data_IF_620422754272
#
_entry.id   IF_620422754272
#
_cell.length_a   1.000
_cell.length_b   1.000
_cell.length_c   1.000
_cell.angle_alpha   90.00
_cell.angle_beta   90.00
_cell.angle_gamma   90.00
#
_symmetry.space_group_name_H-M   'P 1'
#
loop_
_entity.id
_entity.type
_entity.pdbx_description
1 polymer ?
#
# COMPACT_ATOMS: atom_id res chain seq x y z
N UNK A 1 -28.57 13.80 34.91
CA UNK A 1 -28.15 13.09 33.87
C UNK A 1 -26.83 13.89 33.73
N UNK A 2 -25.90 12.37 33.95
CA UNK A 2 -24.05 12.88 33.83
C UNK A 2 -23.67 12.95 32.26
N UNK A 3 -23.25 13.80 31.79
CA UNK A 3 -22.58 13.92 30.79
C UNK A 3 -21.17 13.64 30.90
N UNK A 4 -20.95 12.27 30.53
CA UNK A 4 -19.50 11.93 30.48
C UNK A 4 -18.52 12.38 29.78
N UNK A 5 -17.77 13.17 30.11
CA UNK A 5 -16.73 14.27 29.41
C UNK A 5 -16.02 13.30 29.17
N UNK A 6 -15.84 12.46 27.72
CA UNK A 6 -14.63 11.69 27.54
C UNK A 6 -13.28 13.04 27.22
N UNK A 7 -12.58 12.54 28.40
CA UNK A 7 -11.09 13.45 27.66
C UNK A 7 -10.68 12.96 26.57
N UNK A 8 -10.07 14.63 25.59
CA UNK A 8 -9.55 15.03 24.48
C UNK A 8 -8.59 13.74 24.68
N UNK A 9 -7.73 13.31 25.52
CA UNK A 9 -6.74 12.53 25.67
C UNK A 9 -6.60 11.09 25.19
N UNK A 10 -8.18 10.40 25.93
CA UNK A 10 -8.50 8.89 25.78
C UNK A 10 -8.72 8.51 24.02
N UNK A 11 -8.99 10.20 23.40
CA UNK A 11 -9.86 9.87 22.09
C UNK A 11 -8.30 9.75 21.23
N UNK A 12 -7.60 10.47 21.17
CA UNK A 12 -6.19 10.69 20.61
C UNK A 12 -5.31 9.17 21.12
N UNK A 13 -5.02 8.51 21.99
CA UNK A 13 -4.77 7.29 22.81
C UNK A 13 -5.25 6.13 21.96
N UNK A 14 -6.80 6.50 21.56
CA UNK A 14 -7.61 5.43 20.77
C UNK A 14 -7.40 5.37 19.60
N UNK A 15 -7.53 6.72 18.87
CA UNK A 15 -6.92 7.16 17.36
C UNK A 15 -5.86 6.43 16.81
N UNK A 16 -4.48 6.95 17.90
CA UNK A 16 -3.61 6.48 17.28
C UNK A 16 -3.30 4.79 17.13
N UNK A 17 -3.48 4.23 18.93
CA UNK A 17 -3.52 2.52 18.41
C UNK A 17 -4.23 2.25 16.89
N UNK A 18 -5.45 2.39 17.12
CA UNK A 18 -6.11 1.83 15.92
C UNK A 18 -5.53 1.98 14.22
N UNK A 19 -4.83 3.19 13.91
CA UNK A 19 -3.93 3.43 13.24
C UNK A 19 -3.12 2.65 13.05
N UNK A 20 -2.13 2.41 14.09
CA UNK A 20 -0.80 1.27 14.43
C UNK A 20 -1.39 0.07 13.77
N UNK A 21 -2.67 -0.42 14.88
CA UNK A 21 -3.69 -1.61 14.27
C UNK A 21 -3.78 -2.01 12.81
N UNK A 22 -4.10 -0.93 11.85
CA UNK A 22 -4.42 -0.81 10.57
C UNK A 22 -3.15 -1.32 10.01
N UNK A 23 -2.23 -0.04 10.09
CA UNK A 23 -0.54 0.05 9.59
C UNK A 23 -0.08 -1.50 9.62
N UNK A 24 -0.05 -2.27 10.50
CA UNK A 24 0.33 -3.83 11.10
C UNK A 24 -0.68 -4.70 9.97
N UNK A 25 -1.86 -4.58 9.53
CA UNK A 25 -2.62 -5.07 9.13
C UNK A 25 -1.94 -4.91 7.68
N UNK A 26 -1.95 -3.49 7.17
CA UNK A 26 -1.50 -3.23 5.64
C UNK A 26 -0.36 -3.74 5.35
N UNK A 27 0.90 -3.71 6.72
CA UNK A 27 1.98 -4.20 6.03
C UNK A 27 2.41 -5.81 5.95
N UNK A 28 0.89 -6.96 6.85
CA UNK A 28 0.65 -8.10 6.88
C UNK A 28 0.33 -8.61 4.71
N UNK A 29 -0.43 -7.55 4.75
CA UNK A 29 -1.69 -7.72 3.37
C UNK A 29 -0.38 -7.38 1.94
N UNK A 30 0.60 -6.20 2.06
CA UNK A 30 1.46 -5.60 1.39
C UNK A 30 2.43 -6.86 1.38
N UNK A 31 3.08 -7.86 2.52
CA UNK A 31 3.96 -8.75 2.04
C UNK A 31 3.51 -10.06 1.57
N UNK A 32 1.72 -10.32 2.00
CA UNK A 32 1.54 -11.51 1.12
C UNK A 32 1.22 -11.18 -0.20
N UNK A 33 0.50 -9.80 -0.60
CA UNK A 33 0.44 -9.40 -1.88
C UNK A 33 1.53 -9.56 -2.97
N UNK A 34 2.96 -9.09 -2.13
CA UNK A 34 4.09 -9.40 -3.07
C UNK A 34 4.74 -10.62 -3.18
N UNK A 35 4.37 -11.54 -1.95
CA UNK A 35 4.82 -12.76 -2.41
C UNK A 35 3.80 -13.45 -3.90
N UNK A 36 2.56 -13.39 -3.40
CA UNK A 36 1.51 -14.01 -4.54
C UNK A 36 1.85 -12.97 -5.89
N UNK A 37 2.03 -12.06 -5.49
CA UNK A 37 2.42 -11.64 -6.85
C UNK A 37 3.60 -12.01 -7.65
N UNK A 38 4.27 -12.68 -6.93
CA UNK A 38 5.90 -13.21 -7.57
C UNK A 38 5.44 -14.90 -8.35
N UNK A 39 4.16 -15.29 -7.38
CA UNK A 39 3.96 -16.40 -8.00
C UNK A 39 2.75 -16.22 -9.29
N UNK A 40 2.10 -15.37 -9.28
CA UNK A 40 1.33 -14.96 -10.24
C UNK A 40 1.93 -14.65 -11.52
N UNK A 41 3.30 -13.47 -11.44
CA UNK A 41 3.88 -13.46 -12.12
C UNK A 41 4.65 -14.49 -12.95
N UNK A 42 5.48 -15.10 -12.74
CA UNK A 42 6.64 -16.10 -12.56
C UNK A 42 5.95 -17.40 -13.18
N UNK A 43 5.11 -18.02 -12.18
CA UNK A 43 4.15 -18.89 -12.30
C UNK A 43 3.12 -19.21 -13.15
N UNK A 44 2.22 -18.84 -12.30
CA UNK A 44 0.91 -18.08 -13.40
C UNK A 44 0.93 -17.79 -14.41
N UNK A 45 1.88 -16.97 -14.64
CA UNK A 45 1.69 -15.79 -15.97
C UNK A 45 0.63 -15.50 -16.12
N UNK A 46 -0.12 -14.99 -15.15
CA UNK A 46 -1.88 -14.44 -15.24
C UNK A 46 -1.37 -12.74 -14.74
N UNK A 47 -1.72 -12.13 -15.82
CA UNK A 47 -1.40 -10.95 -16.23
C UNK A 47 -2.66 -9.86 -15.09
N UNK A 48 -3.73 -10.25 -15.19
CA UNK A 48 -4.90 -9.99 -14.20
C UNK A 48 -4.64 -10.03 -12.91
N UNK A 49 -4.16 -11.07 -12.69
CA UNK A 49 -3.69 -11.66 -11.17
C UNK A 49 -2.65 -11.18 -10.43
N UNK A 50 -1.52 -10.69 -11.06
CA UNK A 50 -0.26 -10.12 -10.61
C UNK A 50 -0.30 -8.68 -10.85
N UNK A 51 -1.32 -7.53 -11.71
CA UNK A 51 -1.60 -6.42 -11.70
C UNK A 51 -2.74 -6.33 -10.34
N UNK A 52 -3.51 -6.72 -9.74
CA UNK A 52 -4.05 -6.61 -9.29
C UNK A 52 -3.24 -6.66 -7.38
N UNK A 53 -2.82 -7.93 -7.57
CA UNK A 53 -2.12 -7.85 -6.45
C UNK A 53 -0.70 -7.05 -6.26
N UNK A 54 0.06 -6.55 -7.19
CA UNK A 54 0.84 -4.80 -7.39
C UNK A 54 0.21 -3.96 -7.22
N UNK A 55 -1.18 -3.81 -7.32
CA UNK A 55 -1.99 -2.54 -7.07
C UNK A 55 -2.31 -2.52 -5.66
N UNK A 56 -2.78 -3.54 -4.99
CA UNK A 56 -3.62 -3.59 -3.46
C UNK A 56 -2.47 -3.73 -2.59
N UNK A 57 -1.31 -4.77 -3.27
CA UNK A 57 -0.24 -5.12 -2.33
C UNK A 57 0.61 -2.99 -2.17
N UNK A 58 0.67 -1.85 -3.07
CA UNK A 58 1.71 -1.47 -3.18
C UNK A 58 1.01 -0.19 -2.07
N UNK A 59 -0.43 -0.06 -2.51
CA UNK A 59 -1.44 0.88 -1.63
C UNK A 59 -1.53 0.31 -0.32
N UNK A 60 -1.42 -0.75 -0.20
CA UNK A 60 -1.48 -1.12 1.98
C UNK A 60 0.02 -0.97 2.05
N UNK A 61 1.17 -1.33 1.37
CA UNK A 61 2.48 -0.79 1.69
C UNK A 61 2.51 1.05 2.21
N UNK A 62 1.78 1.61 0.92
CA UNK A 62 1.62 3.00 1.65
C UNK A 62 1.55 3.53 3.28
N UNK A 63 0.14 2.83 3.24
CA UNK A 63 -0.69 2.93 4.56
C UNK A 63 0.28 2.59 6.34
N UNK A 64 1.06 1.06 5.40
CA UNK A 64 2.13 0.97 6.88
C UNK A 64 3.18 1.92 6.84
N UNK A 65 4.04 2.28 5.94
CA UNK A 65 4.90 3.33 5.95
C UNK A 65 5.02 4.41 6.42
N UNK A 66 3.56 4.77 6.11
CA UNK A 66 3.00 5.75 7.34
C UNK A 66 3.06 5.76 8.40
N UNK A 67 2.31 4.38 8.76
CA UNK A 67 2.25 3.81 10.69
C UNK A 67 3.32 3.67 11.15
N UNK A 68 4.46 3.34 10.32
CA UNK A 68 6.11 2.98 11.11
C UNK A 68 6.78 4.05 11.21
N UNK A 69 6.19 5.74 10.19
CA UNK A 69 7.22 6.53 10.43
C UNK A 69 6.89 7.18 11.99
N UNK A 70 5.49 6.65 13.24
CA UNK A 70 5.43 7.45 14.23
C UNK A 70 6.40 6.54 15.11
N UNK A 71 7.28 5.68 14.96
CA UNK A 71 7.92 4.58 15.53
C UNK A 71 9.66 5.32 14.83
N UNK A 72 9.83 5.34 13.89
CA UNK A 72 11.14 5.51 13.47
C UNK A 72 11.57 7.29 13.97
N UNK A 73 10.94 8.47 13.72
CA UNK A 73 10.96 9.57 13.61
C UNK A 73 11.55 9.91 14.92
N UNK A 74 11.22 8.74 16.13
CA UNK A 74 11.81 9.15 16.84
C UNK A 74 13.45 8.74 17.22
N UNK A 75 14.00 8.36 16.13
CA UNK A 75 15.68 7.73 16.27
C UNK A 75 16.17 9.04 15.50
N UNK A 76 16.11 9.33 13.97
CA UNK A 76 16.00 10.86 13.26
C UNK A 76 14.42 11.00 12.44
N UNK A 77 14.48 11.92 12.39
CA UNK A 77 12.92 12.77 12.07
C UNK A 77 13.43 12.65 10.33
N UNK A 78 14.38 13.36 9.99
CA UNK A 78 14.82 13.41 8.73
C UNK A 78 14.45 12.29 7.93
N UNK A 79 15.20 11.56 8.45
CA UNK A 79 15.84 10.51 7.73
C UNK A 79 14.29 9.71 7.72
N UNK A 80 13.35 9.85 8.81
CA UNK A 80 12.53 8.67 8.28
C UNK A 80 11.42 9.43 7.72
N UNK A 81 11.76 11.04 7.93
CA UNK A 81 10.35 11.58 6.68
C UNK A 81 10.94 11.41 5.52
N UNK A 82 12.17 11.52 4.99
CA UNK A 82 12.90 11.24 3.47
C UNK A 82 12.09 9.80 3.44
N UNK A 83 12.72 8.34 4.16
CA UNK A 83 12.41 7.58 3.40
C UNK A 83 10.76 7.24 3.24
N UNK A 84 10.10 7.87 4.11
CA UNK A 84 8.29 7.88 4.22
C UNK A 84 8.51 8.81 2.48
N UNK A 85 8.08 9.61 2.16
CA UNK A 85 8.06 10.44 1.08
C UNK A 85 8.62 9.47 -0.23
N UNK A 86 9.79 9.02 0.11
CA UNK A 86 10.41 7.86 -1.33
C UNK A 86 9.69 6.90 -1.22
N UNK A 87 9.02 6.18 -0.17
CA UNK A 87 8.19 5.02 -0.47
C UNK A 87 6.78 5.22 -0.86
N UNK A 88 6.52 6.20 -0.36
CA UNK A 88 4.77 6.33 -0.47
C UNK A 88 5.01 6.90 -1.97
N UNK A 89 5.58 7.51 -2.63
CA UNK A 89 5.94 7.77 -4.34
C UNK A 89 5.80 6.84 -4.92
N UNK A 90 6.98 5.67 -4.30
CA UNK A 90 7.48 4.83 -5.32
C UNK A 90 5.71 3.77 -4.90
N UNK A 91 5.74 3.38 -4.14
CA UNK A 91 4.28 2.87 -3.67
C UNK A 91 2.69 3.10 -4.20
N UNK A 92 2.72 4.41 -4.65
CA UNK A 92 1.83 5.19 -5.66
C UNK A 92 2.94 4.66 -7.39
N UNK A 93 3.75 4.77 -7.75
CA UNK A 93 4.30 4.63 -9.00
C UNK A 93 3.85 3.00 -9.14
N UNK A 94 4.40 2.35 -8.22
CA UNK A 94 3.99 0.74 -8.21
C UNK A 94 2.37 0.48 -8.75
N UNK A 95 1.45 1.11 -7.96
CA UNK A 95 0.19 0.99 -8.14
C UNK A 95 -0.32 1.46 -8.97
N UNK A 96 -0.29 2.70 -9.91
CA UNK A 96 -0.05 3.40 -11.14
C UNK A 96 0.15 2.40 -12.40
N UNK A 97 1.37 1.37 -12.19
CA UNK A 97 1.92 0.42 -12.70
C UNK A 97 1.11 -0.99 -13.10
N UNK A 98 0.79 -1.12 -11.99
CA UNK A 98 -0.18 -2.02 -11.93
C UNK A 98 -1.54 -2.15 -12.22
N UNK A 99 -1.96 -0.75 -11.97
CA UNK A 99 -3.08 -0.21 -12.49
C UNK A 99 -3.41 -0.23 -14.57
N UNK A 100 -2.49 0.42 -15.29
CA UNK A 100 -1.91 0.32 -16.20
C UNK A 100 -1.69 -1.06 -16.87
N UNK A 101 -0.91 -2.16 -16.29
CA UNK A 101 -1.26 -3.64 -16.52
C UNK A 101 -2.21 -4.10 -16.77
N UNK A 102 -3.17 -3.86 -15.55
CA UNK A 102 -4.25 -4.45 -15.65
C UNK A 102 -5.45 -3.66 -16.50
N UNK A 103 -5.39 -2.98 -16.94
CA UNK A 103 -5.91 -2.45 -18.09
C UNK A 103 -6.26 -2.76 -19.47
N UNK A 104 -4.62 -3.42 -19.92
CA UNK A 104 -3.65 -3.85 -20.61
C UNK A 104 -3.90 -5.21 -21.00
N UNK A 105 -4.74 -6.37 -19.88
CA UNK A 105 -4.61 -7.15 -19.39
C UNK A 105 -6.51 -7.14 -20.43
N UNK A 106 -7.02 -6.74 -19.23
CA UNK A 106 -8.67 -6.36 -19.70
C UNK A 106 -9.17 -5.87 -21.11
N UNK A 107 -8.03 -5.16 -21.70
CA UNK A 107 -8.55 -4.66 -22.80
C UNK A 107 -6.82 -4.91 -23.89
N UNK A 108 -6.91 -5.94 -24.23
CA UNK A 108 -5.66 -6.21 -24.89
C UNK A 108 -5.74 -4.86 -26.33
N UNK A 109 -4.90 -4.74 -26.93
CA UNK A 109 -4.26 -3.63 -27.99
C UNK A 109 -5.10 -4.80 -29.26
N UNK A 110 -5.60 -4.03 -30.06
CA UNK A 110 -5.73 -4.93 -31.06
C UNK A 110 -4.36 -5.11 -32.18
N UNK A 111 -4.25 -6.37 -32.65
CA UNK A 111 -3.01 -6.40 -33.26
C UNK A 111 -3.10 -6.08 -34.88
N UNK A 112 -3.82 -5.03 -35.41
CA UNK A 112 -3.94 -4.60 -36.23
C UNK A 112 -3.68 -3.49 -36.62
N UNK A 113 -3.61 -2.65 -35.01
CA UNK A 113 -3.17 -1.16 -34.84
C UNK A 113 -1.54 -0.94 -34.50
N UNK A 114 -1.12 -2.56 -34.64
CA UNK A 114 0.47 -2.73 -33.95
C UNK A 114 1.46 -2.91 -35.76
N UNK A 115 0.95 -2.97 -36.85
CA UNK A 115 1.29 -3.61 -37.85
C UNK A 115 1.99 -2.42 -39.01
N UNK A 116 1.39 -1.22 -38.63
CA UNK A 116 1.88 0.18 -39.13
C UNK A 116 2.99 0.75 -38.27
#
# INVERSE_FOLDING_TARGET
MSTRVVSTDAVAVGAARLFQTLGGACAVLAGAATLLYSVAFVVLKDATLYSLLQMVGSLAATVALVALYERVRQADAGLALWAVLAGVVAGFGSAIHGAYDLANALNPPRADVLAD
#
